data_IF_017222531324
#
_entry.id   IF_017222531324
#
_cell.length_a   1.000
_cell.length_b   1.000
_cell.length_c   1.000
_cell.angle_alpha   90.00
_cell.angle_beta   90.00
_cell.angle_gamma   90.00
#
_symmetry.space_group_name_H-M   'P 1'
#
loop_
_entity.id
_entity.type
_entity.pdbx_description
1 polymer ?
#
# COMPACT_ATOMS: atom_id res chain seq x y z
N UNK A 1 19.52 14.11 -0.89
CA UNK A 1 19.83 14.59 -2.56
C UNK A 1 19.39 15.48 -3.09
N UNK A 2 19.62 16.33 -4.12
CA UNK A 2 18.96 16.98 -4.67
C UNK A 2 18.75 16.06 -6.37
N UNK A 3 17.29 15.96 -6.61
CA UNK A 3 17.16 15.66 -7.88
C UNK A 3 16.08 16.14 -8.50
N UNK A 4 15.82 15.98 -9.89
CA UNK A 4 15.26 16.79 -10.50
C UNK A 4 13.83 16.73 -10.11
N UNK A 5 13.03 17.55 -10.09
CA UNK A 5 11.52 17.21 -10.06
C UNK A 5 10.85 17.71 -10.87
N UNK A 6 9.79 16.65 -10.88
CA UNK A 6 8.86 16.67 -12.08
C UNK A 6 7.31 17.10 -11.95
N UNK A 7 6.66 17.67 -13.08
CA UNK A 7 5.38 18.32 -12.69
C UNK A 7 4.56 16.63 -12.66
N UNK A 8 3.63 17.33 -12.15
CA UNK A 8 2.74 15.84 -11.60
C UNK A 8 2.03 14.96 -12.70
N UNK A 9 1.84 15.57 -14.19
CA UNK A 9 1.95 14.88 -15.32
C UNK A 9 2.56 13.97 -15.60
N UNK A 10 4.46 14.14 -15.43
CA UNK A 10 4.98 13.79 -15.88
C UNK A 10 5.54 12.61 -14.89
N UNK A 11 5.50 13.05 -13.69
CA UNK A 11 5.83 12.30 -12.49
C UNK A 11 4.88 10.98 -12.48
N UNK A 12 3.48 11.47 -12.78
CA UNK A 12 2.21 10.41 -12.73
C UNK A 12 2.63 9.46 -13.95
N UNK A 13 2.74 9.74 -15.40
CA UNK A 13 3.45 8.82 -16.29
C UNK A 13 4.51 7.72 -16.01
N UNK A 14 5.22 8.59 -15.50
CA UNK A 14 6.68 7.67 -14.65
C UNK A 14 5.97 6.42 -13.93
N UNK A 15 5.18 6.97 -13.05
CA UNK A 15 4.49 5.52 -11.44
C UNK A 15 3.65 4.97 -12.67
N UNK A 16 3.13 5.20 -13.76
CA UNK A 16 2.22 4.03 -14.30
C UNK A 16 2.62 3.63 -14.93
N UNK A 17 3.78 3.89 -15.82
CA UNK A 17 4.56 3.29 -17.16
C UNK A 17 5.64 2.86 -16.25
N UNK A 18 6.28 3.03 -15.38
CA UNK A 18 7.26 1.75 -14.89
C UNK A 18 6.60 1.13 -13.43
N UNK A 19 5.75 1.39 -13.80
CA UNK A 19 4.84 -0.11 -12.00
C UNK A 19 5.69 0.37 -11.06
N UNK A 20 6.05 1.62 -11.04
CA UNK A 20 6.33 2.61 -9.82
C UNK A 20 4.98 3.08 -8.84
N UNK A 21 3.74 2.94 -9.25
CA UNK A 21 2.98 3.12 -8.79
C UNK A 21 2.45 2.51 -6.96
N UNK A 22 2.49 1.16 -7.44
CA UNK A 22 2.24 0.10 -6.49
C UNK A 22 3.15 -1.25 -6.81
N UNK A 23 4.93 -1.15 -6.51
CA UNK A 23 5.31 -2.35 -6.99
C UNK A 23 4.83 -4.01 -6.37
N UNK A 24 4.49 -3.38 -5.36
CA UNK A 24 3.95 -4.56 -4.23
C UNK A 24 2.83 -5.42 -4.65
N UNK A 25 2.11 -4.56 -5.80
CA UNK A 25 0.82 -5.08 -6.73
C UNK A 25 0.89 -5.73 -7.50
N UNK A 26 1.97 -5.53 -8.31
CA UNK A 26 3.04 -5.97 -9.19
C UNK A 26 3.15 -7.53 -8.87
N UNK A 27 4.44 -7.65 -7.84
CA UNK A 27 4.81 -8.45 -7.65
C UNK A 27 4.32 -9.75 -6.78
N UNK A 28 3.08 -9.60 -6.38
CA UNK A 28 1.67 -10.07 -5.32
C UNK A 28 1.39 -10.87 -7.01
N UNK A 29 0.90 -10.29 -7.95
CA UNK A 29 0.16 -10.30 -8.81
C UNK A 29 1.17 -11.45 -9.74
N UNK A 30 2.23 -11.45 -10.30
CA UNK A 30 3.40 -11.87 -10.58
C UNK A 30 3.79 -13.28 -10.28
N UNK A 31 3.54 -13.23 -9.04
CA UNK A 31 3.95 -14.34 -8.32
C UNK A 31 2.66 -15.76 -8.54
N UNK A 32 3.07 -15.92 -9.81
CA UNK A 32 1.31 -17.40 -9.71
C UNK A 32 1.99 -18.68 -9.44
N UNK A 33 2.96 -18.80 -8.21
CA UNK A 33 2.99 -19.69 -7.42
C UNK A 33 2.40 -19.95 -6.07
N UNK A 34 2.29 -19.08 -5.54
CA UNK A 34 1.45 -19.24 -4.39
C UNK A 34 0.56 -19.42 -4.25
N UNK A 35 -0.06 -20.44 -3.42
CA UNK A 35 -1.43 -20.88 -2.80
C UNK A 35 -2.09 -19.38 -2.29
N UNK A 36 -3.66 -19.45 -3.15
CA UNK A 36 -4.21 -18.63 -2.46
C UNK A 36 -4.31 -18.36 -1.07
N UNK A 37 -3.98 -19.32 -0.01
CA UNK A 37 -3.79 -19.22 1.16
C UNK A 37 -2.99 -18.46 1.95
N UNK A 38 -1.86 -18.84 0.98
CA UNK A 38 -0.42 -18.13 1.48
C UNK A 38 -0.61 -16.51 1.25
N UNK A 39 -1.09 -16.52 0.05
CA UNK A 39 -1.31 -15.00 -0.22
C UNK A 39 -2.10 -14.10 0.70
N UNK A 40 -3.09 -15.01 1.34
CA UNK A 40 -4.14 -14.36 1.81
C UNK A 40 -3.32 -14.16 3.37
N UNK A 41 -2.35 -15.06 3.90
CA UNK A 41 -1.68 -14.84 5.33
C UNK A 41 -1.00 -13.54 5.10
N UNK A 42 -0.09 -13.80 3.54
CA UNK A 42 0.90 -12.39 3.24
C UNK A 42 0.01 -11.26 3.41
N UNK A 43 -1.17 -10.99 2.92
CA UNK A 43 -1.89 -9.94 3.13
C UNK A 43 -2.12 -9.44 4.52
N UNK A 44 -2.18 -10.58 5.55
CA UNK A 44 -2.29 -10.36 6.79
C UNK A 44 -1.52 -10.02 8.17
N UNK A 45 -0.38 -10.32 7.24
CA UNK A 45 1.11 -10.00 8.16
C UNK A 45 1.59 -8.88 7.65
N UNK A 46 0.95 -8.30 5.79
CA UNK A 46 1.52 -6.71 5.84
C UNK A 46 0.68 -5.42 6.20
N UNK A 47 -0.81 -6.16 6.07
CA UNK A 47 -1.50 -5.23 6.85
C UNK A 47 -1.28 -4.95 8.45
N UNK A 48 -1.12 -6.28 8.96
CA UNK A 48 -0.64 -5.72 10.66
C UNK A 48 0.88 -4.64 10.20
N UNK A 49 2.09 -5.28 9.61
CA UNK A 49 3.49 -4.36 9.90
C UNK A 49 3.97 -4.04 8.91
N UNK A 50 3.11 -3.58 7.34
CA UNK A 50 3.32 -2.90 6.43
C UNK A 50 5.23 -3.22 5.89
N UNK A 51 5.46 -4.39 5.63
CA UNK A 51 6.45 -4.46 5.38
C UNK A 51 6.78 -5.98 4.58
N UNK A 52 7.14 -5.96 3.66
CA UNK A 52 6.98 -6.93 2.71
C UNK A 52 8.11 -7.98 2.73
N UNK A 53 9.08 -7.80 3.07
CA UNK A 53 9.91 -9.12 3.55
C UNK A 53 9.75 -9.79 4.44
N UNK A 54 8.95 -8.95 5.78
CA UNK A 54 8.44 -9.98 6.98
C UNK A 54 7.26 -10.32 6.60
N UNK A 55 5.94 -9.45 5.54
CA UNK A 55 5.34 -10.18 5.44
C UNK A 55 5.48 -11.64 4.57
N UNK A 56 6.39 -11.58 3.96
CA UNK A 56 6.74 -13.30 2.64
C UNK A 56 7.17 -14.06 3.65
N UNK A 57 7.98 -13.77 4.72
CA UNK A 57 8.46 -14.34 5.91
C UNK A 57 7.17 -15.45 6.51
N UNK A 58 6.76 -14.53 6.94
CA UNK A 58 5.27 -15.05 7.95
C UNK A 58 4.44 -15.82 7.27
N UNK A 59 4.23 -15.43 5.61
CA UNK A 59 3.19 -16.12 4.96
C UNK A 59 3.53 -17.91 4.82
N UNK A 60 4.67 -17.79 4.82
CA UNK A 60 5.42 -19.37 5.10
C UNK A 60 4.73 -20.20 6.29
N UNK A 61 4.18 -19.87 7.26
CA UNK A 61 3.80 -20.13 8.22
C UNK A 61 2.02 -20.02 8.60
N UNK A 62 1.98 -21.46 9.05
CA UNK A 62 0.07 -21.87 9.08
C UNK A 62 -0.16 -22.25 10.77
N UNK A 63 -1.39 -21.58 10.99
CA UNK A 63 -2.15 -21.62 11.91
C UNK A 63 -1.60 -20.90 13.28
N UNK A 64 -1.63 -21.60 14.25
CA UNK A 64 -0.84 -21.12 15.19
C UNK A 64 0.47 -20.57 15.43
N UNK A 65 1.06 -21.33 14.34
CA UNK A 65 2.91 -20.59 14.08
C UNK A 65 2.65 -19.41 13.40
N UNK A 66 1.64 -18.92 12.65
CA UNK A 66 1.93 -18.26 12.33
C UNK A 66 1.38 -16.80 12.86
N UNK A 67 0.29 -17.03 13.64
CA UNK A 67 0.48 -16.00 14.88
C UNK A 67 1.17 -15.94 16.02
N UNK A 68 1.96 -17.21 16.36
CA UNK A 68 2.70 -16.81 17.55
C UNK A 68 4.28 -16.10 16.95
N UNK A 69 4.20 -16.38 15.44
CA UNK A 69 5.15 -15.43 14.64
C UNK A 69 5.01 -14.04 14.88
N UNK A 70 3.50 -13.72 14.69
CA UNK A 70 3.06 -12.06 14.32
C UNK A 70 3.33 -11.75 15.72
N UNK A 71 2.73 -12.41 16.81
CA UNK A 71 3.01 -12.23 18.66
C UNK A 71 4.59 -11.65 18.69
N UNK A 72 5.52 -12.64 18.37
CA UNK A 72 6.98 -12.09 18.82
C UNK A 72 7.28 -11.12 17.91
N UNK A 73 6.59 -11.08 16.79
CA UNK A 73 7.13 -9.73 16.06
C UNK A 73 6.16 -8.74 16.85
N UNK A 74 5.41 -8.56 17.24
CA UNK A 74 4.81 -7.37 17.96
C UNK A 74 5.29 -7.09 18.94
N UNK A 75 5.86 -8.20 20.11
CA UNK A 75 6.02 -7.72 21.14
C UNK A 75 7.63 -7.34 20.83
N UNK A 76 8.44 -7.71 19.73
CA UNK A 76 9.70 -7.06 19.22
C UNK A 76 11.01 -7.25 20.56
N UNK A 77 11.06 -7.78 21.55
CA UNK A 77 11.92 -8.47 22.49
C UNK A 77 12.78 -9.01 21.95
N UNK A 78 12.58 -10.36 21.32
CA UNK A 78 13.63 -10.65 20.70
C UNK A 78 13.88 -10.62 19.15
N UNK A 79 15.70 -10.85 19.23
CA UNK A 79 15.96 -10.26 17.75
C UNK A 79 14.96 -11.23 16.31
N UNK A 80 14.93 -10.69 15.05
CA UNK A 80 14.34 -11.07 13.88
C UNK A 80 15.55 -11.50 13.96
N UNK A 81 15.11 -12.63 12.66
CA UNK A 81 15.63 -13.47 11.27
C UNK A 81 16.92 -12.48 11.08
N UNK A 82 16.62 -11.13 10.40
CA UNK A 82 17.03 -10.71 9.58
C UNK A 82 18.25 -8.96 10.64
N UNK A 83 18.03 -9.43 11.72
CA UNK A 83 18.54 -8.33 12.47
C UNK A 83 18.07 -8.18 14.08
N UNK A 84 18.40 -7.31 14.23
CA UNK A 84 18.41 -6.84 15.95
C UNK A 84 16.48 -6.20 16.40
N UNK A 85 15.32 -5.85 15.57
CA UNK A 85 14.64 -6.01 15.83
C UNK A 85 13.74 -6.46 14.68
N UNK A 86 12.50 -6.98 14.81
CA UNK A 86 11.25 -7.58 13.38
C UNK A 86 10.88 -5.96 12.92
N UNK A 87 11.35 -5.87 11.47
CA UNK A 87 10.58 -4.54 11.01
C UNK A 87 9.09 -4.28 10.90
N UNK A 88 8.89 -2.63 11.13
CA UNK A 88 7.53 -2.64 10.67
C UNK A 88 7.68 -0.94 9.89
N UNK A 89 6.42 -0.83 9.08
CA UNK A 89 6.79 0.52 7.89
C UNK A 89 6.24 1.34 8.98
N UNK A 90 6.76 2.45 8.56
CA UNK A 90 6.49 3.86 8.86
C UNK A 90 5.20 4.18 9.33
N UNK A 91 3.81 3.95 8.35
CA UNK A 91 2.81 4.29 7.88
C UNK A 91 1.99 3.24 9.24
N UNK A 92 2.20 2.21 9.54
CA UNK A 92 1.84 1.39 11.26
C UNK A 92 2.58 1.72 11.96
N UNK A 93 3.35 3.40 12.26
CA UNK A 93 3.51 3.74 14.04
C UNK A 93 2.72 3.68 14.93
N UNK A 94 1.06 3.85 14.86
CA UNK A 94 0.38 3.82 15.85
C UNK A 94 -0.15 1.89 16.22
N UNK A 95 0.48 1.02 15.42
CA UNK A 95 0.63 -0.08 15.26
C UNK A 95 1.38 -0.93 16.33
N UNK A 96 2.26 0.08 17.52
CA UNK A 96 3.40 -0.59 17.61
C UNK A 96 3.21 -0.71 19.44
N UNK A 97 4.40 -1.18 20.48
CA UNK A 97 4.14 -1.91 21.77
C UNK A 97 2.84 -2.58 22.29
N UNK A 98 2.68 -2.15 23.27
CA UNK A 98 0.86 -2.63 23.86
C UNK A 98 -0.22 -2.63 22.39
N UNK A 99 -0.03 -1.38 22.14
CA UNK A 99 -1.30 -1.34 20.80
C UNK A 99 -1.41 -2.63 19.80
N UNK A 100 0.11 -2.72 19.80
CA UNK A 100 0.40 -4.09 18.49
C UNK A 100 0.27 -5.29 19.01
N UNK A 101 0.39 -5.35 20.25
CA UNK A 101 0.24 -6.92 21.23
C UNK A 101 -0.77 -7.14 21.70
N UNK A 102 -1.56 -5.73 21.51
CA UNK A 102 -2.88 -6.58 21.73
C UNK A 102 -3.91 -6.37 20.58
N UNK A 103 -3.77 -5.79 19.45
CA UNK A 103 -4.46 -6.11 18.20
C UNK A 103 -3.87 -7.62 17.82
N UNK A 104 -2.35 -8.34 17.77
CA UNK A 104 -2.31 -9.62 17.59
C UNK A 104 -3.17 -10.42 18.22
N UNK A 105 -2.97 -10.45 19.66
CA UNK A 105 -3.54 -10.96 20.35
C UNK A 105 -5.19 -11.21 19.93
N UNK A 106 -5.92 -9.99 19.67
CA UNK A 106 -7.15 -10.19 19.44
C UNK A 106 -7.39 -11.03 18.21
N UNK A 107 -6.21 -10.52 17.16
CA UNK A 107 -6.63 -11.29 15.86
C UNK A 107 -6.77 -12.53 16.07
N UNK A 108 -5.42 -13.14 16.97
CA UNK A 108 -5.38 -14.68 16.72
C UNK A 108 -6.51 -15.37 17.79
N UNK A 109 -7.39 -14.54 18.13
CA UNK A 109 -8.38 -15.51 19.66
C UNK A 109 -9.41 -15.19 17.79
N UNK A 110 -9.41 -13.96 17.40
CA UNK A 110 -11.02 -13.71 16.55
C UNK A 110 -10.80 -14.89 15.25
N UNK A 111 -9.47 -15.33 14.66
CA UNK A 111 -9.37 -16.21 13.44
C UNK A 111 -8.72 -17.61 13.49
N UNK A 112 -8.57 -17.74 15.28
CA UNK A 112 -8.23 -19.00 15.48
C UNK A 112 -7.00 -19.14 14.69
N UNK A 113 -6.95 -21.17 14.42
CA UNK A 113 -6.05 -21.32 13.57
C UNK A 113 -5.86 -21.26 12.10
N UNK A 114 -6.87 -19.93 11.73
CA UNK A 114 -7.18 -19.84 10.23
C UNK A 114 -6.99 -18.09 9.74
N UNK A 115 -5.63 -17.48 9.72
CA UNK A 115 -5.43 -16.64 9.51
C UNK A 115 -6.19 -15.63 8.11
N UNK A 116 -6.29 -16.77 7.59
CA UNK A 116 -6.97 -16.19 6.19
C UNK A 116 -7.99 -16.05 6.16
N UNK A 117 -9.05 -16.77 7.15
CA UNK A 117 -10.34 -16.08 7.33
C UNK A 117 -10.91 -14.71 7.82
N UNK A 118 -9.54 -13.46 8.03
CA UNK A 118 -9.47 -12.42 8.31
C UNK A 118 -9.91 -12.01 7.03
N UNK A 119 -9.10 -12.06 6.13
CA UNK A 119 -9.36 -12.08 4.41
C UNK A 119 -10.64 -12.14 3.89
N UNK A 120 -11.25 -13.44 4.06
CA UNK A 120 -12.52 -13.63 3.92
C UNK A 120 -13.81 -13.02 4.22
N UNK A 121 -13.66 -12.88 5.71
CA UNK A 121 -14.25 -11.84 6.56
C UNK A 121 -14.48 -10.31 5.88
N UNK A 122 -13.59 -9.68 5.87
CA UNK A 122 -13.13 -8.20 4.92
C UNK A 122 -13.65 -8.67 4.06
N UNK A 123 -13.96 -9.51 3.11
CA UNK A 123 -13.85 -9.35 1.48
C UNK A 123 -15.39 -9.85 1.18
N UNK A 124 -15.86 -10.12 2.57
CA UNK A 124 -17.32 -10.88 2.25
C UNK A 124 -18.44 -10.31 1.70
N UNK A 125 -18.43 -10.76 0.10
CA UNK A 125 -19.39 -9.92 -0.29
C UNK A 125 -19.42 -8.78 -0.79
N UNK A 126 -18.34 -8.19 -1.03
CA UNK A 126 -17.85 -6.93 -1.20
C UNK A 126 -18.58 -6.41 -2.70
N UNK A 127 -19.09 -5.34 -2.79
CA UNK A 127 -19.24 -4.52 -3.65
C UNK A 127 -18.80 -2.93 -3.69
N UNK A 128 -18.59 -2.41 -2.70
CA UNK A 128 -18.92 -1.09 -2.06
C UNK A 128 -17.46 -0.40 -1.30
N UNK A 129 -16.55 0.17 -1.05
CA UNK A 129 -15.75 1.22 -0.19
C UNK A 129 -16.09 0.96 1.26
N UNK A 130 -17.36 1.57 1.46
CA UNK A 130 -17.57 1.41 3.01
C UNK A 130 -17.82 0.12 3.45
N UNK A 131 -18.60 -0.92 2.92
CA UNK A 131 -18.66 -1.68 3.80
C UNK A 131 -17.36 -2.77 3.71
N UNK A 132 -16.31 -2.78 3.33
CA UNK A 132 -14.73 -3.42 3.53
C UNK A 132 -14.23 -2.75 4.34
N UNK A 133 -14.51 -1.64 4.26
CA UNK A 133 -13.30 -0.10 5.24
C UNK A 133 -14.20 -0.19 6.67
N UNK A 134 -16.05 -0.82 6.57
CA UNK A 134 -16.10 -1.11 8.03
C UNK A 134 -15.83 -2.16 8.82
N UNK A 135 -15.56 -3.38 8.02
CA UNK A 135 -15.43 -4.59 8.81
C UNK A 135 -13.23 -4.15 8.83
N UNK A 136 -12.72 -3.60 8.12
CA UNK A 136 -11.53 -3.02 8.44
C UNK A 136 -11.13 -2.53 9.80
N UNK A 137 -11.43 -1.47 9.76
CA UNK A 137 -11.77 -0.64 11.19
C UNK A 137 -12.61 -1.35 12.41
N UNK A 138 -12.89 -2.72 12.43
CA UNK A 138 -13.26 -3.55 13.66
C UNK A 138 -11.99 -4.09 14.23
N UNK A 139 -11.00 -3.90 13.12
CA UNK A 139 -9.88 -4.67 13.84
C UNK A 139 -8.88 -3.80 14.98
N UNK A 140 -8.57 -3.81 16.18
CA UNK A 140 -8.15 -2.77 16.71
C UNK A 140 -6.35 -1.98 16.18
N UNK A 141 -6.46 -0.86 16.21
CA UNK A 141 -5.14 -0.92 15.36
C UNK A 141 -5.42 -0.52 13.77
N UNK A 142 -6.36 -0.83 12.98
CA UNK A 142 -6.62 -0.16 11.85
C UNK A 142 -7.83 0.51 12.28
N UNK A 143 -7.09 1.74 11.09
CA UNK A 143 -8.03 3.00 10.91
C UNK A 143 -8.32 2.95 9.40
N UNK A 144 -8.27 4.27 9.08
CA UNK A 144 -9.16 5.18 7.35
C UNK A 144 -7.88 4.73 6.65
N UNK A 145 -6.42 5.20 6.89
CA UNK A 145 -5.97 5.16 5.91
C UNK A 145 -5.39 3.49 5.42
N UNK A 146 -4.98 2.41 6.85
CA UNK A 146 -4.98 1.39 6.21
C UNK A 146 -6.49 0.64 5.31
N UNK A 147 -7.38 1.38 6.34
CA UNK A 147 -8.43 0.59 5.47
C UNK A 147 -8.77 1.13 3.83
N UNK A 148 -8.01 2.24 3.56
CA UNK A 148 -7.91 2.02 2.03
C UNK A 148 -7.06 1.37 1.33
N UNK A 149 -5.88 0.80 1.91
CA UNK A 149 -4.89 -0.18 1.17
C UNK A 149 -5.51 -2.02 1.15
N UNK A 150 -6.37 -1.88 1.90
CA UNK A 150 -6.58 -3.12 2.13
C UNK A 150 -8.06 -3.67 1.07
N UNK A 151 -8.67 -1.94 1.05
CA UNK A 151 -10.11 -2.31 -0.33
C UNK A 151 -9.41 -2.14 -1.72
N UNK A 152 -7.89 -1.48 -1.77
CA UNK A 152 -7.29 -1.48 -2.93
C UNK A 152 -6.46 -2.82 -3.31
N UNK A 153 -5.86 -3.34 -1.82
CA UNK A 153 -5.29 -4.50 -2.36
C UNK A 153 -6.58 -5.99 -2.92
N UNK A 154 -7.58 -5.47 -1.96
CA UNK A 154 -8.65 -6.35 -2.15
C UNK A 154 -8.83 -6.39 -3.80
N UNK A 155 -9.78 -5.14 -4.79
CA UNK A 155 -9.95 -4.75 -6.00
C UNK A 155 -8.60 -5.46 -6.67
N UNK A 156 -7.22 -4.94 -6.77
CA UNK A 156 -5.98 -5.13 -7.13
C UNK A 156 -5.24 -6.12 -7.66
N UNK A 157 -5.25 -6.81 -6.12
CA UNK A 157 -4.35 -7.94 -5.83
C UNK A 157 -5.36 -9.12 -5.62
N UNK A 158 -6.50 -9.18 -4.95
CA UNK A 158 -7.52 -10.00 -5.00
C UNK A 158 -8.28 -10.48 -6.08
N UNK A 159 -8.26 -9.67 -7.27
CA UNK A 159 -9.60 -9.49 -8.33
C UNK A 159 -10.88 -9.73 -7.86
N UNK A 160 -10.92 -9.02 -6.53
CA UNK A 160 -12.47 -8.57 -6.21
C UNK A 160 -12.94 -7.36 -6.19
N UNK A 161 -13.74 -7.06 -7.11
CA UNK A 161 -14.35 -5.61 -7.39
C UNK A 161 -14.53 -4.69 -6.05
N UNK A 162 -14.07 -3.91 -5.62
CA UNK A 162 -14.63 -2.52 -4.73
C UNK A 162 -15.12 -1.45 -5.63
N UNK A 163 -15.81 -1.02 -5.69
CA UNK A 163 -16.36 0.10 -5.72
C UNK A 163 -16.20 1.28 -4.78
N UNK A 164 -15.19 2.18 -5.48
CA UNK A 164 -14.43 3.50 -4.33
C UNK A 164 -15.07 5.29 -5.13
N UNK A 165 -16.69 4.92 -5.41
CA UNK A 165 -16.80 5.68 -6.00
C UNK A 165 -17.29 6.78 -4.81
N UNK A 166 -18.25 6.45 -3.77
CA UNK A 166 -18.34 6.88 -1.78
C UNK A 166 -16.69 7.40 -1.60
N UNK A 167 -15.33 7.02 -1.78
CA UNK A 167 -14.23 7.37 -1.49
C UNK A 167 -14.25 8.39 -2.05
N UNK A 168 -14.68 9.08 -2.84
CA UNK A 168 -14.06 10.35 -4.14
C UNK A 168 -13.93 11.51 -3.57
N UNK A 169 -14.22 11.73 -1.51
CA UNK A 169 -14.18 12.69 -1.40
C UNK A 169 -12.96 12.51 -0.52
N UNK A 170 -12.26 12.48 -0.60
CA UNK A 170 -10.39 11.61 0.04
C UNK A 170 -10.77 11.86 1.63
N UNK A 171 -10.51 11.08 2.20
CA UNK A 171 -10.64 11.17 3.25
C UNK A 171 -8.98 11.11 4.25
N UNK A 172 -7.59 11.77 3.74
CA UNK A 172 -6.74 11.53 3.99
C UNK A 172 -5.94 12.87 3.89
N UNK A 173 -4.94 13.59 4.83
CA UNK A 173 -4.68 14.58 5.09
C UNK A 173 -3.52 14.79 3.74
N UNK A 174 -2.81 13.88 3.51
CA UNK A 174 -1.35 14.13 2.01
C UNK A 174 -2.24 14.18 1.10
N UNK A 175 -2.87 13.70 0.34
CA UNK A 175 -3.92 13.70 -0.92
C UNK A 175 -4.41 14.74 -0.98
N UNK A 176 -5.07 15.33 0.24
CA UNK A 176 -5.67 16.77 0.10
C UNK A 176 -4.57 17.91 0.03
N UNK A 177 -3.60 17.64 0.63
CA UNK A 177 -2.50 18.69 0.64
C UNK A 177 -2.26 19.03 -1.01
N UNK A 178 -1.45 17.81 -1.48
CA UNK A 178 -0.91 16.95 -2.54
C UNK A 178 -2.10 17.97 -3.57
N UNK A 179 -3.89 17.94 -3.80
CA UNK A 179 -4.73 18.36 -4.36
C UNK A 179 -4.59 19.82 -4.37
N UNK A 180 -4.27 20.62 -2.89
CA UNK A 180 -4.16 22.00 -3.10
C UNK A 180 -3.34 22.62 -3.43
N UNK A 181 -2.04 21.76 -3.64
CA UNK A 181 -1.09 22.17 -4.05
C UNK A 181 -0.89 22.23 -5.46
N UNK A 182 -1.21 21.30 -5.93
CA UNK A 182 -1.54 21.46 -7.59
C UNK A 182 -2.59 22.18 -8.20
N UNK A 183 -3.57 22.52 -7.70
CA UNK A 183 -4.50 23.54 -7.15
C UNK A 183 -3.78 25.03 -7.56
N UNK A 184 -2.89 25.44 -6.52
CA UNK A 184 -2.07 26.39 -5.96
C UNK A 184 -1.35 26.66 -7.53
N UNK A 185 -0.55 25.93 -7.92
CA UNK A 185 0.23 25.98 -8.75
C UNK A 185 -0.22 26.22 -10.21
N UNK A 186 -1.46 25.52 -10.62
CA UNK A 186 -1.85 25.49 -11.92
C UNK A 186 -2.76 27.07 -11.82
N UNK A 187 -3.07 27.48 -10.56
CA UNK A 187 -3.57 28.95 -10.46
C UNK A 187 -2.93 30.20 -10.55
N UNK A 188 -1.61 29.64 -10.39
CA UNK A 188 -0.46 30.61 -10.24
C UNK A 188 -0.55 31.63 -8.81
N UNK A 189 -1.39 30.45 -7.72
CA UNK A 189 -1.48 31.09 -6.72
C UNK A 189 -0.42 31.33 -5.50
N UNK A 190 -0.33 32.26 -4.54
CA UNK A 190 0.81 31.76 -3.32
C UNK A 190 0.48 30.61 -2.40
N UNK A 191 1.49 29.98 -1.82
CA UNK A 191 1.88 28.86 -1.31
C UNK A 191 0.87 29.49 0.00
N UNK A 192 0.26 30.15 0.27
CA UNK A 192 -0.66 29.87 1.54
C UNK A 192 -2.13 30.54 1.37
N UNK A 193 -2.20 30.41 -0.08
CA UNK A 193 -3.88 30.30 -0.69
C UNK A 193 -4.32 29.26 -0.20
N UNK A 194 -6.04 29.67 0.41
CA UNK A 194 -7.20 28.62 0.38
C UNK A 194 -8.00 28.73 -0.20
N UNK A 195 -8.70 27.51 -1.01
CA UNK A 195 -10.11 27.70 -1.77
C UNK A 195 -11.01 28.25 -0.57
N UNK A 196 -12.12 28.96 -1.29
CA UNK A 196 -13.26 29.25 -0.37
C UNK A 196 -14.03 27.73 -0.12
N UNK A 197 -14.24 26.74 -1.53
CA UNK A 197 -14.52 25.34 -0.90
C UNK A 197 -13.43 24.41 -1.58
N UNK A 198 -12.93 23.94 -0.34
CA UNK A 198 -11.72 22.86 -0.56
C UNK A 198 -12.25 21.58 -1.40
N UNK A 199 -13.31 21.15 -0.83
CA UNK A 199 -14.11 19.89 -1.58
C UNK A 199 -14.15 20.32 -2.58
N UNK A 200 -15.05 21.28 -3.59
CA UNK A 200 -15.00 21.51 -5.08
C UNK A 200 -13.53 21.59 -5.47
N UNK A 201 -12.53 21.86 -4.85
CA UNK A 201 -11.32 22.05 -5.16
C UNK A 201 -10.68 20.81 -5.36
N UNK A 202 -10.72 19.71 -4.45
CA UNK A 202 -10.16 18.30 -4.45
C UNK A 202 -10.82 17.53 -5.68
N UNK A 203 -12.48 17.88 -5.67
CA UNK A 203 -13.15 16.74 -7.08
C UNK A 203 -12.51 17.30 -8.23
N UNK A 204 -12.44 18.99 -8.95
CA UNK A 204 -11.82 19.19 -9.75
C UNK A 204 -10.42 18.70 -9.88
N UNK A 205 -9.49 18.82 -8.88
CA UNK A 205 -8.47 18.29 -9.20
C UNK A 205 -8.35 16.60 -9.41
N UNK A 206 -9.29 15.75 -8.90
CA UNK A 206 -9.03 15.01 -9.17
C UNK A 206 -9.88 14.33 -10.67
N UNK A 207 -10.85 15.31 -10.97
CA UNK A 207 -11.26 15.42 -12.65
C UNK A 207 -10.59 15.95 -13.89
N UNK A 208 -9.62 16.73 -13.22
CA UNK A 208 -8.84 17.19 -14.15
C UNK A 208 -7.44 16.04 -14.35
N UNK A 209 -7.04 15.49 -13.21
CA UNK A 209 -6.13 14.37 -13.22
C UNK A 209 -7.01 13.06 -13.96
N UNK A 210 -7.85 12.60 -13.75
CA UNK A 210 -8.90 11.22 -14.35
C UNK A 210 -8.82 11.39 -16.03
N UNK A 211 -9.39 13.08 -16.16
CA UNK A 211 -9.20 12.98 -18.08
C UNK A 211 -7.91 12.98 -18.28
N UNK A 212 -6.65 13.43 -17.60
CA UNK A 212 -5.55 13.67 -18.08
C UNK A 212 -4.45 12.07 -18.33
N UNK A 213 -5.08 11.05 -17.16
CA UNK A 213 -4.69 10.08 -17.28
C UNK A 213 -5.63 8.62 -17.93
N UNK A 214 -6.83 9.52 -18.53
CA UNK A 214 -7.77 8.32 -18.91
C UNK A 214 -7.43 7.05 -19.93
N UNK A 215 -6.50 7.85 -20.45
CA UNK A 215 -5.39 6.47 -21.67
C UNK A 215 -4.76 5.73 -20.55
N UNK A 216 -4.48 5.96 -19.70
CA UNK A 216 -3.49 4.71 -19.17
C UNK A 216 -4.47 3.45 -18.20
N UNK A 217 -4.23 2.36 -18.33
CA UNK A 217 -4.49 1.41 -17.49
C UNK A 217 -4.08 0.93 -16.33
N UNK A 218 -4.90 0.81 -15.50
CA UNK A 218 -4.32 0.79 -14.20
C UNK A 218 -3.83 -0.66 -14.05
N UNK A 219 -2.48 -0.34 -13.24
CA UNK A 219 -1.90 -1.77 -12.76
C UNK A 219 -2.10 -2.31 -11.48
N UNK A 220 -1.84 -4.30 -11.52
CA UNK A 220 -1.07 -4.77 -12.27
C UNK A 220 -1.47 -5.39 -13.26
N UNK A 221 -2.72 -5.57 -13.46
CA UNK A 221 -3.57 -6.22 -14.45
C UNK A 221 -3.52 -5.03 -15.59
N UNK A 222 -3.92 -3.95 -15.56
CA UNK A 222 -4.33 -3.29 -16.76
C UNK A 222 -5.51 -3.27 -17.54
N UNK A 223 -6.43 -3.88 -16.89
CA UNK A 223 -7.33 -4.33 -17.25
C UNK A 223 -8.84 -3.48 -16.80
N UNK A 224 -8.84 -2.22 -16.75
CA UNK A 224 -9.53 -1.16 -16.34
C UNK A 224 -8.61 0.21 -16.68
N UNK A 225 -9.15 1.22 -16.75
CA UNK A 225 -8.81 2.86 -16.75
C UNK A 225 -8.15 2.97 -14.94
N UNK A 226 -7.24 3.92 -15.18
CA UNK A 226 -6.59 4.84 -13.38
C UNK A 226 -7.69 5.23 -12.94
N UNK A 227 -8.54 4.84 -12.21
CA UNK A 227 -9.09 5.30 -11.53
C UNK A 227 -9.00 6.28 -9.77
N UNK A 228 -9.31 6.17 -8.94
CA UNK A 228 -9.62 7.06 -7.91
C UNK A 228 -8.24 6.66 -7.16
N UNK A 229 -8.26 5.08 -6.87
CA UNK A 229 -6.88 4.80 -6.20
C UNK A 229 -5.80 5.13 -6.59
N UNK A 230 -5.31 5.24 -8.05
CA UNK A 230 -4.44 4.82 -8.40
C UNK A 230 -4.06 6.77 -8.73
N UNK A 231 -5.11 7.73 -8.94
CA UNK A 231 -5.04 8.95 -8.78
C UNK A 231 -4.52 9.74 -7.27
N UNK A 232 -5.30 8.47 -6.36
CA UNK A 232 -4.63 9.07 -5.14
C UNK A 232 -3.42 8.79 -4.61
N UNK A 233 -2.80 7.77 -5.18
CA UNK A 233 -1.17 7.38 -4.81
C UNK A 233 -0.39 8.48 -5.95
N UNK A 234 -0.58 8.60 -6.89
CA UNK A 234 0.07 9.82 -7.71
C UNK A 234 0.49 10.81 -6.65
N UNK A 235 -0.83 11.69 -6.39
CA UNK A 235 -1.35 12.52 -5.68
C UNK A 235 -0.06 12.36 -3.91
N UNK A 236 -0.10 11.53 -3.64
CA UNK A 236 0.38 11.56 -2.49
C UNK A 236 1.84 11.34 -2.50
N UNK A 237 2.55 10.35 -3.53
CA UNK A 237 3.82 10.25 -4.05
C UNK A 237 4.26 11.62 -4.66
N UNK A 238 3.57 12.43 -5.94
CA UNK A 238 4.33 13.54 -6.14
C UNK A 238 3.98 14.84 -5.37
N UNK A 239 3.39 14.86 -4.11
CA UNK A 239 3.79 15.81 -2.90
C UNK A 239 5.22 15.34 -2.39
N UNK A 240 5.44 14.14 -1.76
CA UNK A 240 6.57 13.84 -1.75
C UNK A 240 7.67 13.87 -2.41
N UNK A 241 7.49 13.86 -3.76
CA UNK A 241 8.59 13.97 -4.50
C UNK A 241 8.88 15.54 -4.90
N UNK A 242 8.05 16.45 -4.49
CA UNK A 242 8.12 17.85 -4.34
C UNK A 242 8.87 18.62 -3.23
N UNK A 243 8.67 17.48 -2.43
CA UNK A 243 9.35 18.06 -0.92
C UNK A 243 10.81 17.53 -1.21
N UNK A 244 11.37 16.51 -1.77
CA UNK A 244 12.57 16.15 -2.04
C UNK A 244 12.52 14.61 -1.11
N UNK A 245 11.43 13.99 -1.01
CA UNK A 245 11.74 12.46 -0.54
C UNK A 245 11.07 11.66 -1.24
N UNK A 246 10.71 12.03 -2.64
CA UNK A 246 10.55 10.84 -3.37
C UNK A 246 11.05 10.74 -4.83
N UNK A 247 12.88 10.30 -5.14
CA UNK A 247 12.96 10.19 -6.19
C UNK A 247 12.04 9.04 -6.77
N UNK A 248 13.15 9.08 -8.17
CA UNK A 248 11.92 7.82 -9.13
C UNK A 248 12.39 7.00 -8.56
N UNK A 249 11.97 5.91 -8.51
CA UNK A 249 11.88 4.33 -8.61
C UNK A 249 12.65 4.31 -7.01
N UNK A 250 11.63 5.23 -5.94
CA UNK A 250 11.74 5.08 -4.99
C UNK A 250 11.23 4.00 -4.46
N UNK A 251 9.77 3.93 -4.12
CA UNK A 251 9.17 2.46 -3.83
C UNK A 251 10.21 1.20 -3.87
N UNK A 252 10.17 0.90 -5.42
CA UNK A 252 10.70 -0.05 -6.21
C UNK A 252 12.36 0.08 -5.31
N UNK A 253 12.97 0.61 -5.01
CA UNK A 253 14.46 0.26 -4.31
C UNK A 253 14.51 0.19 -2.65
N UNK A 254 13.07 1.19 -2.56
CA UNK A 254 13.07 0.87 -0.84
C UNK A 254 12.21 -0.60 -0.63
N UNK A 255 11.67 -1.35 -1.21
CA UNK A 255 11.39 -2.19 -1.10
C UNK A 255 11.91 -3.45 -1.34
N UNK A 256 12.67 -3.34 -2.30
CA UNK A 256 13.92 -4.35 -2.98
C UNK A 256 15.25 -4.25 -1.87
N UNK A 257 15.46 -3.43 -1.03
CA UNK A 257 15.81 -2.57 -0.29
C UNK A 257 15.72 -3.73 1.03
N UNK A 258 14.39 -3.36 1.41
CA UNK A 258 13.87 -4.22 2.50
C UNK A 258 13.76 -5.20 2.49
N UNK A 259 13.35 -6.29 1.04
CA UNK A 259 13.53 -7.35 1.46
C UNK A 259 14.63 -8.32 1.18
N UNK A 260 15.53 -7.55 0.71
CA UNK A 260 16.84 -8.77 0.24
C UNK A 260 17.61 -8.96 1.60
N UNK A 261 17.49 -8.80 2.46
CA UNK A 261 17.77 -9.43 3.84
C UNK A 261 17.01 -10.98 4.35
N UNK A 262 15.48 -10.91 3.82
CA UNK A 262 15.12 -12.12 3.81
C UNK A 262 15.37 -12.96 3.02
N UNK A 263 15.80 -12.83 1.90
CA UNK A 263 15.63 -13.94 0.55
C UNK A 263 16.58 -15.16 1.26
N UNK A 264 17.33 -15.15 2.38
CA UNK A 264 18.34 -16.32 3.05
C UNK A 264 17.24 -17.01 4.03
N UNK A 265 16.12 -16.54 4.31
CA UNK A 265 15.23 -17.57 5.57
C UNK A 265 13.87 -17.48 5.08
N UNK A 266 13.53 -17.73 3.56
CA UNK A 266 12.48 -17.28 3.00
C UNK A 266 12.20 -17.27 1.54
N UNK A 267 12.43 -18.32 1.22
CA UNK A 267 11.61 -19.26 -0.52
C UNK A 267 10.75 -17.76 -0.97
N UNK A 268 9.63 -17.35 -0.06
CA UNK A 268 8.93 -16.59 -0.50
C UNK A 268 9.26 -15.09 -0.65
N UNK A 269 9.79 -14.49 0.41
CA UNK A 269 10.65 -13.42 -0.13
C UNK A 269 11.57 -13.27 -1.19
N UNK A 270 12.19 -14.33 -1.14
CA UNK A 270 13.04 -14.70 -2.73
C UNK A 270 12.18 -14.13 -3.92
N UNK A 271 10.77 -15.05 -3.90
CA UNK A 271 10.11 -15.11 -4.96
C UNK A 271 9.53 -13.66 -5.22
N UNK A 272 8.80 -13.21 -4.14
CA UNK A 272 8.58 -11.38 -4.35
C UNK A 272 9.67 -10.73 -4.65
N UNK A 273 10.96 -10.67 -4.42
CA UNK A 273 12.04 -9.99 -5.16
C UNK A 273 12.34 -10.44 -6.40
N UNK A 274 11.97 -11.16 -7.00
CA UNK A 274 12.47 -12.15 -8.32
C UNK A 274 11.24 -11.23 -9.43
N UNK A 275 10.09 -10.82 -8.29
CA UNK A 275 8.68 -10.11 -8.83
C UNK A 275 8.49 -8.85 -9.32
N UNK A 276 9.72 -8.52 -8.47
CA UNK A 276 9.31 -6.85 -8.32
C UNK A 276 9.79 -6.09 -9.82
N UNK A 277 9.27 -5.42 -10.08
CA UNK A 277 9.55 -4.62 -11.20
C UNK A 277 10.96 -4.01 -11.11
N UNK A 278 11.76 -4.04 -11.99
CA UNK A 278 12.94 -3.42 -12.58
C UNK A 278 13.51 -2.29 -11.56
N UNK A 279 14.58 -1.71 -11.41
CA UNK A 279 14.83 -0.18 -10.73
C UNK A 279 15.30 -0.03 -11.88
N UNK A 280 16.09 1.55 -12.01
CA UNK A 280 16.81 2.26 -12.30
C UNK A 280 17.63 1.67 -12.95
N UNK A 281 18.52 0.92 -12.09
CA UNK A 281 19.87 0.44 -12.66
C UNK A 281 20.05 -0.67 -13.36
N UNK A 282 18.66 -1.28 -13.40
CA UNK A 282 18.22 -2.11 -14.09
C UNK A 282 17.87 -1.89 -15.82
N UNK A 283 17.27 -0.38 -16.06
CA UNK A 283 17.26 -0.51 -17.56
C UNK A 283 18.29 -0.32 -18.64
N UNK A 284 19.72 0.24 -17.85
CA UNK A 284 20.69 -0.03 -19.26
C UNK A 284 21.18 -1.03 -19.43
N UNK A 285 20.96 -2.33 -19.31
CA UNK A 285 20.95 -3.53 -19.02
C UNK A 285 20.47 -4.07 -20.18
#
# INVERSE_FOLDING_TARGET
>A
MSYERLDIYEFGTHLLTKNELDPVYVALTSNAHWSDSQLRRWLVAYWCFYNCGFASYASEFEGDDFWQLLAIAAENTTPAPTGDRWPRGRERRHFRGQQGIKAIAELAKQYEKKPEAMVDYITAGAPVYTAVAGRVKEHRGFGDWISFKVCDMTDRVMKIHVDFTEAAVFMFKDPVKAALMFWRDTQKLPENAKPKDQTWVIHKVVETLSDHFSEFLAPPFYDRPVGLQEIETILCCWKSHMNGHYPLFNDIREIREGIAPWIQYSCAAEDFLKAMPPGEEDEDV
#
